data_IF_851148666418
#
_entry.id   IF_851148666418
#
_cell.length_a   1.000
_cell.length_b   1.000
_cell.length_c   1.000
_cell.angle_alpha   90.00
_cell.angle_beta   90.00
_cell.angle_gamma   90.00
#
_symmetry.space_group_name_H-M   'P 1'
#
loop_
_entity.id
_entity.type
_entity.pdbx_description
1 polymer ?
#
# COMPACT_ATOMS: atom_id res chain seq x y z
N UNK A 1 -9.57 42.32 26.43
CA UNK A 1 -9.79 42.37 25.37
C UNK A 1 -10.02 41.04 25.76
N UNK A 2 -11.94 40.62 26.22
CA UNK A 2 -12.51 39.81 26.78
C UNK A 2 -12.54 38.75 25.91
N UNK A 3 -11.70 37.57 25.50
CA UNK A 3 -12.07 36.44 24.49
C UNK A 3 -13.14 36.11 24.39
N UNK A 4 -13.91 35.92 25.49
CA UNK A 4 -14.98 35.50 25.15
C UNK A 4 -16.10 36.08 24.62
N UNK A 5 -16.13 37.24 24.47
CA UNK A 5 -16.94 38.54 23.82
C UNK A 5 -16.74 38.19 22.49
N UNK A 6 -15.57 37.95 22.02
CA UNK A 6 -14.89 38.01 20.66
C UNK A 6 -15.54 36.69 20.45
N UNK A 7 -15.25 35.55 20.61
CA UNK A 7 -15.97 34.21 20.31
C UNK A 7 -17.39 34.32 20.02
N UNK A 8 -18.32 34.77 20.78
CA UNK A 8 -19.79 35.14 20.98
C UNK A 8 -20.14 35.94 19.41
N UNK A 9 -19.68 36.92 18.78
CA UNK A 9 -19.89 37.78 17.84
C UNK A 9 -19.23 37.05 16.91
N UNK A 10 -18.36 36.97 16.61
CA UNK A 10 -16.74 36.74 15.76
C UNK A 10 -17.18 35.15 15.44
N UNK A 11 -17.62 34.45 15.74
CA UNK A 11 -17.78 32.71 15.54
C UNK A 11 -17.43 32.16 13.95
N UNK A 12 -18.42 33.02 12.81
CA UNK A 12 -18.17 32.71 11.51
C UNK A 12 -17.25 33.08 11.04
N UNK A 13 -16.18 34.27 11.45
CA UNK A 13 -14.57 34.68 10.64
C UNK A 13 -14.34 33.48 11.86
N UNK A 14 -14.39 33.05 12.69
CA UNK A 14 -13.19 32.01 13.30
C UNK A 14 -13.44 30.51 12.28
N UNK A 15 -14.88 30.26 12.41
CA UNK A 15 -15.23 28.70 11.20
C UNK A 15 -14.14 29.26 9.73
N UNK A 16 -14.11 30.29 9.34
CA UNK A 16 -13.57 30.71 7.99
C UNK A 16 -12.33 30.57 8.21
N UNK A 17 -11.31 31.40 9.13
CA UNK A 17 -10.00 31.15 9.55
C UNK A 17 -9.90 29.46 9.68
N UNK A 18 -10.40 28.96 10.22
CA UNK A 18 -9.87 27.65 10.42
C UNK A 18 -10.43 26.32 9.41
N UNK A 19 -11.15 26.97 8.33
CA UNK A 19 -11.02 26.87 7.07
C UNK A 19 -9.91 27.32 5.79
N UNK A 20 -9.58 27.92 6.45
CA UNK A 20 -8.28 28.39 5.40
C UNK A 20 -6.81 28.00 6.13
N UNK A 21 -6.91 27.40 7.29
CA UNK A 21 -5.99 26.51 8.26
C UNK A 21 -5.91 25.36 7.36
N UNK A 22 -7.32 24.49 7.43
CA UNK A 22 -7.40 23.03 7.19
C UNK A 22 -7.04 23.19 5.58
N UNK A 23 -7.40 24.31 4.70
CA UNK A 23 -7.30 23.85 2.90
C UNK A 23 -5.92 24.44 2.90
N UNK A 24 -5.21 25.36 3.69
CA UNK A 24 -3.80 25.37 3.57
C UNK A 24 -2.98 23.85 3.72
N UNK A 25 -3.22 23.06 4.93
CA UNK A 25 -2.84 22.11 5.24
C UNK A 25 -2.92 21.25 4.54
N UNK A 26 -4.30 20.94 3.44
CA UNK A 26 -4.34 20.04 2.39
C UNK A 26 -3.41 20.70 0.91
N UNK A 27 -3.65 21.47 1.05
CA UNK A 27 -2.56 22.12 -0.41
C UNK A 27 -1.07 21.82 0.02
N UNK A 28 -0.64 21.89 1.43
CA UNK A 28 0.69 21.53 1.31
C UNK A 28 0.85 20.05 1.23
N UNK A 29 -0.04 19.18 1.68
CA UNK A 29 -0.05 17.89 1.41
C UNK A 29 -0.01 17.29 -0.19
N UNK A 30 -0.86 17.65 -0.65
CA UNK A 30 -0.71 17.58 -1.88
C UNK A 30 0.52 18.19 -3.14
N UNK A 31 0.91 19.75 -2.46
CA UNK A 31 1.94 19.65 -3.25
C UNK A 31 3.44 19.71 -2.62
N UNK A 32 3.70 18.94 -1.54
CA UNK A 32 5.07 18.78 -0.75
C UNK A 32 4.89 17.24 -1.02
N UNK A 33 4.19 16.58 -0.14
CA UNK A 33 4.15 15.05 -0.16
C UNK A 33 3.62 14.19 -1.79
N UNK A 34 2.27 14.85 -2.08
CA UNK A 34 2.28 13.76 -3.16
C UNK A 34 2.55 14.52 -4.40
N UNK A 35 3.22 15.86 -4.74
CA UNK A 35 3.90 16.24 -5.75
C UNK A 35 4.77 15.50 -6.02
N UNK A 36 5.91 14.78 -5.07
CA UNK A 36 6.91 14.25 -5.14
C UNK A 36 6.58 12.98 -6.15
N UNK A 37 5.53 12.20 -5.93
CA UNK A 37 5.09 10.97 -6.76
C UNK A 37 4.59 11.75 -8.18
N UNK A 38 3.65 12.67 -7.83
CA UNK A 38 3.44 13.72 -9.46
C UNK A 38 4.38 13.89 -10.36
N UNK A 39 5.36 13.97 -9.80
CA UNK A 39 6.49 14.97 -11.20
C UNK A 39 7.55 13.99 -10.75
N UNK A 40 7.49 12.58 -9.66
CA UNK A 40 8.59 11.67 -9.93
C UNK A 40 9.26 11.28 -11.50
N UNK A 41 10.58 11.11 -12.13
CA UNK A 41 10.84 10.43 -12.91
C UNK A 41 11.70 9.29 -12.59
N UNK A 42 11.38 7.97 -13.04
CA UNK A 42 12.65 6.99 -12.48
C UNK A 42 13.86 7.07 -13.59
N UNK A 43 14.95 7.59 -13.53
CA UNK A 43 16.18 7.57 -13.92
C UNK A 43 16.84 6.06 -14.08
N UNK A 44 16.63 6.35 -15.67
CA UNK A 44 17.44 4.98 -16.50
C UNK A 44 18.34 4.55 -15.71
N UNK A 45 18.11 3.28 -15.55
CA UNK A 45 20.52 2.79 -15.32
C UNK A 45 20.74 2.86 -16.85
N UNK A 46 22.20 3.54 -16.71
CA UNK A 46 23.10 3.47 -17.67
C UNK A 46 23.67 1.86 -18.04
N UNK A 47 23.79 0.95 -16.82
CA UNK A 47 24.11 -0.39 -16.81
C UNK A 47 22.87 -1.47 -16.39
N UNK A 48 22.19 -1.86 -16.96
CA UNK A 48 21.42 -3.16 -15.92
C UNK A 48 22.34 -3.77 -15.65
N UNK A 49 22.65 -3.64 -14.10
CA UNK A 49 22.85 -5.15 -13.46
C UNK A 49 22.14 -5.68 -12.74
N UNK A 50 21.70 -6.71 -13.19
CA UNK A 50 20.90 -7.70 -12.73
C UNK A 50 21.61 -9.14 -11.59
N UNK A 51 20.93 -8.99 -10.48
CA UNK A 51 21.58 -9.93 -9.33
C UNK A 51 20.48 -11.43 -9.44
N UNK A 52 20.69 -12.17 -8.50
CA UNK A 52 20.21 -13.27 -8.36
C UNK A 52 18.54 -12.81 -7.77
N UNK A 53 17.85 -13.00 -7.97
CA UNK A 53 16.41 -12.95 -6.90
C UNK A 53 16.13 -14.67 -6.69
N UNK A 54 15.53 -13.61 -5.43
CA UNK A 54 14.33 -15.37 -4.86
C UNK A 54 12.57 -14.76 -4.94
N UNK A 55 11.91 -15.01 -5.61
CA UNK A 55 10.76 -14.70 -5.22
C UNK A 55 10.03 -15.52 -4.21
N UNK A 56 9.26 -14.76 -3.29
CA UNK A 56 8.29 -16.02 -1.79
C UNK A 56 7.24 -15.81 -2.04
N UNK A 57 6.46 -16.81 -2.46
CA UNK A 57 5.11 -16.62 -1.94
C UNK A 57 4.37 -17.44 -1.15
N UNK A 58 3.79 -17.36 -0.16
CA UNK A 58 3.27 -17.83 0.69
C UNK A 58 1.30 -18.21 0.65
N UNK A 59 1.40 -19.26 0.90
CA UNK A 59 0.28 -19.99 0.07
C UNK A 59 -1.26 -20.60 1.32
N UNK A 60 -2.43 -20.43 1.75
CA UNK A 60 -2.79 -21.92 2.52
C UNK A 60 -4.47 -21.15 2.10
N UNK A 61 -4.51 -22.54 1.53
CA UNK A 61 -5.81 -22.92 0.79
C UNK A 61 -5.90 -22.06 0.00
N UNK A 62 -5.48 -22.35 -1.40
CA UNK A 62 -5.07 -21.25 -2.36
C UNK A 62 -5.12 -21.91 -3.57
N UNK A 63 -5.46 -23.21 -3.47
CA UNK A 63 -5.22 -24.22 -4.92
C UNK A 63 -5.72 -23.31 -6.31
N UNK A 64 -7.03 -22.59 -6.12
CA UNK A 64 -7.23 -21.70 -7.37
C UNK A 64 -6.42 -20.75 -7.76
N UNK A 65 -6.20 -19.75 -6.86
CA UNK A 65 -5.27 -19.00 -6.58
C UNK A 65 -3.90 -19.56 -7.47
N UNK A 66 -3.05 -20.23 -7.10
CA UNK A 66 -1.92 -20.61 -7.53
C UNK A 66 -2.21 -21.22 -8.72
N UNK A 67 -2.96 -22.11 -9.50
CA UNK A 67 -3.18 -22.70 -10.75
C UNK A 67 -3.36 -21.80 -11.66
N UNK A 68 -3.88 -19.90 -11.35
CA UNK A 68 -4.39 -18.99 -11.83
C UNK A 68 -3.09 -18.20 -12.24
N UNK A 69 -2.53 -17.84 -11.06
CA UNK A 69 -1.52 -16.65 -10.64
C UNK A 69 0.09 -17.30 -10.88
N UNK A 70 0.31 -18.36 -10.27
CA UNK A 70 1.73 -18.72 -9.85
C UNK A 70 2.48 -18.94 -11.58
N UNK A 71 1.90 -19.22 -12.45
CA UNK A 71 2.62 -19.59 -14.16
C UNK A 71 2.93 -18.16 -14.10
N UNK A 72 2.67 -16.88 -14.44
CA UNK A 72 2.97 -15.79 -14.61
C UNK A 72 4.04 -15.46 -13.12
N UNK A 73 4.22 -16.09 -12.37
CA UNK A 73 5.27 -15.60 -11.63
C UNK A 73 6.77 -16.68 -12.15
N UNK A 74 6.50 -17.60 -12.41
CA UNK A 74 7.36 -18.53 -12.90
C UNK A 74 7.87 -18.28 -14.41
N UNK A 75 7.29 -18.02 -15.10
CA UNK A 75 7.66 -17.65 -16.70
C UNK A 75 8.26 -16.43 -16.69
N UNK A 76 8.77 -15.74 -15.53
CA UNK A 76 8.99 -14.42 -15.54
C UNK A 76 10.84 -14.31 -16.58
N UNK A 77 11.01 -13.35 -18.01
CA UNK A 77 11.98 -12.53 -18.50
C UNK A 77 13.04 -12.20 -17.66
N UNK A 78 13.78 -13.24 -17.02
CA UNK A 78 14.86 -12.75 -16.91
C UNK A 78 16.17 -12.90 -16.44
N UNK A 79 17.27 -12.62 -17.19
CA UNK A 79 18.73 -12.71 -18.04
C UNK A 79 19.57 -13.31 -17.17
N UNK A 80 19.44 -13.36 -15.31
CA UNK A 80 20.36 -13.67 -14.02
C UNK A 80 19.71 -14.69 -13.78
N UNK A 81 19.86 -15.75 -12.67
CA UNK A 81 19.18 -16.53 -12.28
C UNK A 81 17.92 -16.11 -11.49
N UNK A 82 17.10 -16.60 -11.08
CA UNK A 82 15.90 -16.75 -9.80
C UNK A 82 15.70 -17.79 -9.78
N UNK A 83 14.76 -17.99 -8.74
CA UNK A 83 14.10 -19.04 -7.87
C UNK A 83 12.27 -18.56 -7.11
N UNK A 84 11.44 -19.64 -7.12
CA UNK A 84 10.46 -19.54 -6.95
C UNK A 84 10.45 -19.98 -5.44
N UNK A 85 10.43 -19.59 -4.38
CA UNK A 85 10.27 -20.24 -2.77
C UNK A 85 8.77 -20.15 -2.33
N UNK A 86 7.85 -21.37 -2.74
CA UNK A 86 6.72 -21.22 -2.54
C UNK A 86 6.43 -22.21 -1.01
N UNK A 87 5.76 -21.17 -0.10
CA UNK A 87 5.78 -21.73 1.36
C UNK A 87 3.61 -22.17 1.43
N UNK A 88 3.84 -23.83 1.43
CA UNK A 88 2.16 -23.70 1.98
C UNK A 88 2.14 -24.12 3.33
N UNK A 89 1.72 -23.36 3.83
CA UNK A 89 1.00 -23.10 5.30
C UNK A 89 -0.26 -24.05 5.95
N UNK A 90 -0.04 -25.27 5.80
CA UNK A 90 -0.84 -25.78 6.81
C UNK A 90 -2.44 -25.74 5.87
N UNK A 91 -2.32 -25.82 4.47
CA UNK A 91 -3.49 -26.25 3.76
C UNK A 91 -4.16 -27.09 3.78
N UNK A 92 -6.02 -27.27 3.67
CA UNK A 92 -6.46 -28.44 4.02
C UNK A 92 -7.24 -28.66 2.47
N UNK A 93 -6.99 -27.80 1.82
CA UNK A 93 -7.38 -28.04 -0.17
C UNK A 93 -6.93 -28.13 -0.76
N UNK A 94 -6.52 -28.52 -2.32
CA UNK A 94 -6.03 -28.91 -2.87
C UNK A 94 -4.53 -28.16 -3.13
N UNK A 95 -4.21 -27.11 -2.84
CA UNK A 95 -3.23 -26.87 -3.29
C UNK A 95 -1.78 -27.70 -2.75
N UNK A 96 -1.57 -28.35 -1.89
CA UNK A 96 -0.43 -29.13 -2.25
C UNK A 96 0.11 -29.80 -3.20
N UNK A 97 -1.55 -30.44 -3.95
CA UNK A 97 -0.98 -31.13 -5.07
C UNK A 97 -0.47 -30.56 -6.13
N UNK A 98 -1.41 -29.55 -6.28
CA UNK A 98 -0.70 -28.31 -7.34
C UNK A 98 0.29 -28.05 -7.68
N UNK A 99 0.54 -27.75 -6.36
CA UNK A 99 2.64 -27.37 -5.81
C UNK A 99 3.45 -28.54 -6.26
N UNK A 100 3.01 -29.74 -6.20
CA UNK A 100 3.93 -30.53 -6.27
C UNK A 100 3.71 -30.79 -8.23
N UNK A 101 2.29 -30.50 -8.76
CA UNK A 101 2.22 -30.97 -10.34
C UNK A 101 3.14 -29.66 -10.92
N UNK A 102 3.45 -28.53 -10.46
CA UNK A 102 3.62 -27.57 -11.32
C UNK A 102 5.40 -27.49 -10.61
N UNK A 103 5.81 -28.61 -9.57
CA UNK A 103 7.52 -28.79 -9.47
C UNK A 103 7.86 -29.55 -10.56
N UNK A 104 7.20 -30.59 -10.92
CA UNK A 104 7.36 -31.41 -11.86
C UNK A 104 8.45 -30.80 -13.35
N UNK A 105 6.98 -29.67 -13.61
CA UNK A 105 8.02 -28.71 -14.51
C UNK A 105 8.72 -27.34 -14.54
N UNK A 106 8.63 -27.20 -13.59
CA UNK A 106 9.15 -25.81 -13.14
C UNK A 106 10.97 -26.27 -11.99
N UNK A 107 11.83 -26.43 -12.52
CA UNK A 107 12.77 -26.35 -11.88
C UNK A 107 13.40 -25.88 -10.74
N UNK A 108 12.89 -24.62 -11.15
CA UNK A 108 13.80 -22.98 -10.47
C UNK A 108 12.81 -22.72 -9.03
N UNK A 109 11.50 -23.95 -8.89
CA UNK A 109 10.71 -24.05 -7.92
C UNK A 109 11.12 -24.57 -7.13
N UNK A 110 10.86 -23.91 -5.37
CA UNK A 110 10.97 -24.89 -4.58
C UNK A 110 9.91 -24.62 -3.90
N UNK A 111 9.54 -26.33 -3.33
CA UNK A 111 7.74 -25.66 -2.38
C UNK A 111 8.98 -26.17 -1.03
N UNK A 112 8.11 -25.40 -0.24
CA UNK A 112 8.28 -25.55 1.45
C UNK A 112 6.81 -25.91 2.01
N UNK A 113 6.58 -27.34 2.76
CA UNK A 113 5.48 -27.07 3.78
C UNK A 113 5.87 -27.35 4.57
N UNK A 114 4.52 -26.86 5.16
CA UNK A 114 4.45 -26.54 6.84
C UNK A 114 3.10 -27.06 7.06
N UNK A 115 3.23 -28.68 8.02
CA UNK A 115 2.06 -29.25 8.44
C UNK A 115 1.95 -28.97 9.88
N UNK A 116 2.70 -27.55 10.52
CA UNK A 116 2.33 -27.72 11.86
C UNK A 116 2.05 -25.90 11.86
N UNK A 117 1.23 -25.93 12.89
CA UNK A 117 0.74 -23.90 12.84
C UNK A 117 1.77 -23.49 13.80
N UNK A 118 2.42 -22.14 13.94
CA UNK A 118 3.33 -21.93 14.70
C UNK A 118 2.68 -21.00 16.29
N UNK A 119 2.76 -21.91 17.13
CA UNK A 119 2.24 -21.51 18.56
C UNK A 119 2.73 -19.65 18.73
N UNK A 120 1.53 -19.03 18.86
CA UNK A 120 1.74 -17.48 19.52
C UNK A 120 2.23 -16.67 18.24
N UNK A 121 2.26 -16.90 16.42
CA UNK A 121 2.89 -16.26 15.53
C UNK A 121 1.19 -16.09 14.97
N UNK A 122 0.46 -15.86 15.22
CA UNK A 122 -1.10 -16.33 13.64
C UNK A 122 -0.52 -15.29 12.73
N UNK A 123 -1.03 -15.58 11.66
CA UNK A 123 -0.81 -15.18 10.49
C UNK A 123 0.28 -15.09 9.23
N UNK A 124 0.52 -14.58 8.74
CA UNK A 124 1.78 -14.77 7.21
C UNK A 124 3.07 -14.71 7.60
N UNK A 125 3.05 -14.19 8.86
CA UNK A 125 4.72 -13.74 9.04
C UNK A 125 4.92 -15.17 9.62
N UNK A 126 4.79 -16.27 10.53
CA UNK A 126 5.52 -17.45 10.20
C UNK A 126 6.26 -18.01 8.67
N UNK A 127 5.40 -18.24 7.62
CA UNK A 127 5.81 -18.93 6.36
C UNK A 127 6.54 -18.08 5.84
N UNK A 128 6.27 -16.41 5.77
CA UNK A 128 6.87 -15.72 5.13
C UNK A 128 8.30 -15.74 5.79
N UNK A 129 8.52 -15.70 7.16
CA UNK A 129 9.75 -16.17 7.66
C UNK A 129 10.60 -17.01 7.36
N UNK A 130 10.06 -18.55 7.15
CA UNK A 130 10.52 -19.99 6.87
C UNK A 130 10.77 -19.76 4.88
N UNK A 131 10.19 -19.04 4.12
CA UNK A 131 10.41 -18.88 3.13
C UNK A 131 11.65 -17.52 2.85
N UNK A 132 11.88 -16.46 3.52
CA UNK A 132 13.17 -16.12 3.02
C UNK A 132 14.21 -16.47 3.84
N UNK A 133 14.19 -17.33 4.77
CA UNK A 133 15.26 -18.10 5.30
C UNK A 133 15.56 -19.25 4.27
N UNK A 134 14.49 -19.53 3.82
CA UNK A 134 14.99 -20.63 2.76
C UNK A 134 15.60 -20.23 1.32
N UNK A 135 15.11 -19.21 1.33
CA UNK A 135 15.76 -17.99 -0.24
C UNK A 135 17.05 -18.21 -0.29
N UNK A 136 17.27 -18.68 -1.32
CA UNK A 136 19.23 -18.62 -2.02
C UNK A 136 19.75 -17.59 -1.70
N UNK A 137 18.78 -16.43 -2.68
CA UNK A 137 19.46 -15.50 -3.05
C UNK A 137 19.48 -14.32 -2.19
N UNK A 138 20.14 -12.92 -2.47
CA UNK A 138 20.66 -12.16 -1.21
C UNK A 138 18.69 -10.65 -1.61
N UNK A 139 18.64 -10.64 -2.76
CA UNK A 139 17.52 -9.96 -2.95
C UNK A 139 16.08 -11.22 -2.85
N UNK A 140 14.77 -10.26 -2.48
CA UNK A 140 13.83 -11.27 -2.04
C UNK A 140 12.91 -9.93 -2.97
N UNK A 141 11.80 -10.81 -3.34
CA UNK A 141 10.41 -10.07 -4.28
C UNK A 141 9.48 -10.97 -3.29
N UNK A 142 8.43 -10.60 -3.08
CA UNK A 142 7.39 -10.30 -2.36
C UNK A 142 6.20 -10.80 -2.89
N UNK A 143 5.06 -11.50 -3.21
CA UNK A 143 3.68 -11.24 -3.70
C UNK A 143 2.94 -12.26 -3.32
N UNK A 144 1.94 -12.17 -3.04
CA UNK A 144 0.38 -13.00 -2.76
C UNK A 144 0.42 -14.03 -3.22
N UNK A 145 -0.24 -15.12 -2.71
CA UNK A 145 -0.70 -16.78 -4.13
C UNK A 145 -2.08 -15.80 -4.91
N UNK A 146 -2.68 -15.21 -4.55
CA UNK A 146 -3.80 -13.96 -5.20
C UNK A 146 -3.65 -13.09 -6.15
N UNK A 147 -2.20 -13.03 -6.23
CA UNK A 147 -1.66 -11.82 -7.09
C UNK A 147 -0.69 -12.60 -7.99
N UNK A 148 -0.96 -11.71 -9.57
CA UNK A 148 -0.01 -12.36 -10.94
C UNK A 148 0.67 -11.21 -11.28
N UNK A 149 2.13 -11.36 -11.54
CA UNK A 149 2.83 -10.14 -11.99
C UNK A 149 2.20 -9.37 -13.60
N UNK A 150 2.20 -8.40 -13.67
CA UNK A 150 1.51 -7.29 -14.68
C UNK A 150 2.13 -7.63 -16.02
N UNK A 151 3.36 -8.16 -15.96
CA UNK A 151 3.95 -8.42 -17.40
C UNK A 151 5.25 -9.15 -17.33
N UNK A 152 5.79 -9.72 -17.55
CA UNK A 152 6.99 -10.97 -17.97
C UNK A 152 8.62 -10.72 -17.51
N UNK A 153 8.38 -9.34 -17.68
CA UNK A 153 9.30 -8.31 -17.24
C UNK A 153 9.67 -8.34 -15.73
N UNK A 154 8.65 -8.27 -14.70
CA UNK A 154 8.11 -8.26 -13.54
C UNK A 154 9.61 -8.05 -12.55
N UNK A 155 10.08 -9.06 -12.68
CA UNK A 155 11.53 -9.42 -11.87
C UNK A 155 12.38 -8.12 -12.45
N UNK A 156 12.58 -8.10 -13.61
CA UNK A 156 13.57 -7.40 -14.73
C UNK A 156 13.10 -6.00 -14.08
N UNK A 157 12.11 -4.77 -13.71
CA UNK A 157 11.64 -4.33 -13.83
C UNK A 157 11.79 -3.52 -12.30
N UNK A 158 11.25 -4.57 -11.22
CA UNK A 158 11.65 -4.19 -9.91
C UNK A 158 13.25 -4.57 -9.73
N UNK A 159 13.67 -4.92 -10.20
CA UNK A 159 15.52 -5.14 -10.37
C UNK A 159 16.33 -3.47 -10.67
N UNK A 160 15.22 -2.89 -11.66
CA UNK A 160 15.66 -1.57 -12.50
C UNK A 160 15.50 -0.75 -10.70
N UNK A 161 15.01 -0.60 -10.45
CA UNK A 161 14.86 0.50 -8.72
C UNK A 161 16.18 -0.10 -7.59
N UNK A 162 16.96 -0.88 -8.12
CA UNK A 162 17.70 -1.07 -7.12
C UNK A 162 19.35 -0.18 -7.56
N UNK A 163 19.41 0.14 -6.47
CA UNK A 163 20.83 1.03 -6.73
C UNK A 163 21.84 0.53 -5.66
N UNK A 164 23.16 1.10 -5.59
CA UNK A 164 24.26 0.85 -4.34
C UNK A 164 23.82 0.81 -3.17
N UNK A 165 23.06 1.96 -2.63
CA UNK A 165 22.61 2.09 -1.38
C UNK A 165 20.90 1.49 -1.14
N UNK A 166 20.14 0.84 -1.91
CA UNK A 166 18.93 0.49 -2.20
C UNK A 166 19.07 -0.92 -1.27
N UNK A 167 18.30 -1.14 -0.41
CA UNK A 167 17.95 -2.28 0.45
C UNK A 167 16.70 -2.10 -0.12
N UNK A 168 15.11 -1.46 -0.04
CA UNK A 168 13.98 -1.92 0.05
C UNK A 168 13.20 -0.99 -1.18
N UNK A 169 12.82 -1.91 -1.97
CA UNK A 169 11.94 -1.24 -3.29
C UNK A 169 10.37 -1.52 -2.72
N UNK A 170 9.52 -0.26 -2.76
CA UNK A 170 8.35 -0.59 -2.67
C UNK A 170 7.74 -0.58 -4.40
N UNK A 171 6.53 -1.65 -4.15
CA UNK A 171 5.94 -1.55 -5.78
C UNK A 171 4.62 -1.60 -5.59
N UNK A 172 3.61 -1.18 -6.49
CA UNK A 172 2.43 -1.15 -6.70
C UNK A 172 1.65 -2.12 -6.80
N UNK A 173 0.90 -2.96 -6.41
CA UNK A 173 -0.14 -3.79 -6.21
C UNK A 173 -1.57 -3.49 -6.47
N UNK A 174 -1.56 -3.64 -7.81
CA UNK A 174 -3.09 -2.81 -8.47
C UNK A 174 -4.22 -3.96 -8.04
N UNK A 175 -5.50 -3.90 -8.71
CA UNK A 175 -6.66 -4.31 -8.68
C UNK A 175 -6.64 -4.62 -10.39
N UNK A 176 -7.33 -5.78 -10.57
CA UNK A 176 -7.78 -6.11 -11.86
C UNK A 176 -8.67 -5.04 -12.33
N UNK A 177 -8.97 -4.69 -13.48
CA UNK A 177 -10.49 -3.40 -13.44
C UNK A 177 -11.47 -4.52 -14.18
N UNK A 178 -12.70 -4.33 -13.46
CA UNK A 178 -14.06 -5.20 -13.62
C UNK A 178 -14.67 -3.73 -13.90
N UNK A 179 -16.04 -4.56 -14.25
CA UNK A 179 -17.34 -3.59 -14.46
C UNK A 179 -17.62 -3.25 -12.83
N UNK A 180 -18.23 -2.15 -12.64
CA UNK A 180 -19.01 -1.55 -11.19
C UNK A 180 -18.67 -0.91 -10.54
N UNK A 181 -18.83 -0.22 -9.38
CA UNK A 181 -18.82 1.06 -8.96
C UNK A 181 -17.96 0.05 -7.45
N UNK A 182 -18.12 -1.24 -7.18
CA UNK A 182 -16.90 -1.59 -5.78
C UNK A 182 -15.73 -1.69 -6.21
N UNK A 183 -15.48 -1.70 -7.62
CA UNK A 183 -14.02 -2.28 -8.39
C UNK A 183 -13.46 -0.72 -8.29
N UNK A 184 -14.04 0.32 -8.60
CA UNK A 184 -13.53 1.71 -8.95
C UNK A 184 -13.51 2.10 -7.93
N UNK A 185 -13.98 1.95 -6.34
CA UNK A 185 -14.03 2.14 -4.94
C UNK A 185 -12.68 1.84 -4.58
N UNK A 186 -12.52 -0.10 -4.82
CA UNK A 186 -11.36 -0.13 -4.60
C UNK A 186 -9.83 0.17 -4.92
N UNK A 187 -9.79 0.43 -5.91
CA UNK A 187 -8.78 0.92 -6.62
C UNK A 187 -8.56 2.16 -6.51
N UNK A 188 -9.60 2.96 -6.33
CA UNK A 188 -9.73 4.43 -5.18
C UNK A 188 -8.67 4.11 -4.36
N UNK A 189 -9.41 3.30 -3.66
CA UNK A 189 -8.48 3.39 -2.43
C UNK A 189 -7.11 2.84 -2.28
N UNK A 190 -6.69 1.88 -3.19
CA UNK A 190 -5.51 1.73 -3.30
C UNK A 190 -4.37 2.05 -4.22
N UNK A 191 -5.06 3.12 -4.68
CA UNK A 191 -4.45 4.56 -5.31
C UNK A 191 -4.45 4.93 -4.73
N UNK A 192 -5.13 5.68 -3.78
CA UNK A 192 -4.66 6.73 -2.32
C UNK A 192 -3.71 6.69 -1.59
N UNK A 193 -3.76 4.98 -0.83
CA UNK A 193 -2.97 4.46 0.27
C UNK A 193 -1.57 4.25 -1.11
N UNK A 194 -1.49 4.14 -2.04
CA UNK A 194 0.38 4.14 -2.84
C UNK A 194 0.71 5.35 -2.96
N UNK A 195 -0.21 6.20 -3.75
CA UNK A 195 -0.13 7.79 -3.33
C UNK A 195 0.17 8.20 -1.99
N UNK A 196 0.10 7.69 -0.96
CA UNK A 196 0.89 7.75 0.11
C UNK A 196 1.96 7.28 0.70
N UNK A 197 2.43 6.31 0.42
CA UNK A 197 3.13 5.27 0.99
C UNK A 197 4.88 5.48 -0.18
N UNK A 198 4.15 5.59 -1.03
CA UNK A 198 5.19 6.19 -2.36
C UNK A 198 5.71 7.95 -2.00
N UNK A 199 4.65 8.68 -1.85
CA UNK A 199 5.26 9.56 -2.07
C UNK A 199 5.25 9.89 -0.12
N UNK A 200 5.44 9.49 0.50
CA UNK A 200 6.38 9.65 1.75
C UNK A 200 7.92 8.83 1.72
N UNK A 201 8.05 8.15 0.89
CA UNK A 201 9.01 7.34 0.48
C UNK A 201 9.93 8.16 -0.10
N UNK A 202 9.66 9.09 -0.90
CA UNK A 202 10.27 10.09 -1.82
C UNK A 202 10.48 11.41 -0.93
N UNK A 203 9.77 11.31 0.58
CA UNK A 203 10.02 12.48 0.94
C UNK A 203 11.09 12.31 2.71
N UNK A 204 11.95 10.81 2.06
CA UNK A 204 12.25 10.32 3.05
C UNK A 204 11.76 9.59 4.58
N UNK A 205 10.93 9.67 4.18
CA UNK A 205 9.92 8.94 5.76
C UNK A 205 9.11 7.60 5.13
N UNK A 206 9.72 6.81 4.91
CA UNK A 206 9.02 5.96 4.17
C UNK A 206 8.66 4.88 5.49
N UNK A 207 7.08 4.51 5.57
CA UNK A 207 6.40 3.63 6.66
C UNK A 207 5.78 2.46 6.13
N UNK A 208 5.34 2.28 4.85
CA UNK A 208 4.32 0.96 4.83
C UNK A 208 5.08 0.66 3.15
N UNK A 209 5.07 -0.90 3.28
CA UNK A 209 4.97 -1.06 1.42
C UNK A 209 3.93 -1.91 1.71
N UNK A 210 3.35 -3.04 0.64
CA UNK A 210 2.10 -4.05 0.35
C UNK A 210 2.57 -5.37 -0.15
N UNK A 211 2.60 -6.34 0.65
CA UNK A 211 3.04 -7.88 0.56
C UNK A 211 2.71 -8.59 -0.72
N UNK A 212 1.99 -8.03 -1.35
CA UNK A 212 1.40 -7.83 -3.04
C UNK A 212 2.43 -7.76 -4.52
N UNK A 213 3.51 -6.87 -3.48
CA UNK A 213 4.70 -6.00 -4.42
C UNK A 213 5.46 -5.60 -3.82
N UNK A 214 6.14 -6.22 -2.98
CA UNK A 214 7.42 -5.73 -2.24
C UNK A 214 8.68 -6.40 -2.65
N UNK A 215 10.13 -5.74 -2.20
CA UNK A 215 11.36 -6.25 -2.55
C UNK A 215 12.15 -5.48 -1.16
N UNK A 216 12.92 -6.55 -1.02
CA UNK A 216 13.98 -5.95 0.30
C UNK A 216 15.38 -7.53 0.03
N UNK A 217 16.28 -6.40 0.16
CA UNK A 217 17.57 -7.42 0.85
C UNK A 217 17.17 -8.14 2.08
N UNK A 218 17.60 -9.63 1.91
CA UNK A 218 17.33 -10.41 3.28
C UNK A 218 17.98 -10.52 4.20
N UNK A 219 19.28 -9.61 4.38
CA UNK A 219 20.23 -9.15 5.39
C UNK A 219 18.87 -7.89 5.96
N UNK A 220 18.45 -7.03 5.20
CA UNK A 220 17.27 -6.28 6.15
C UNK A 220 16.55 -7.01 6.97
N UNK A 221 15.82 -8.23 6.38
CA UNK A 221 15.11 -9.02 7.42
C UNK A 221 15.72 -9.58 8.85
N UNK A 222 17.00 -9.78 8.25
CA UNK A 222 18.33 -10.39 9.90
C UNK A 222 18.45 -9.36 10.54
N UNK A 223 18.21 -8.33 9.96
CA UNK A 223 18.92 -7.22 10.62
C UNK A 223 17.66 -6.05 11.65
N UNK A 224 16.63 -6.77 11.05
CA UNK A 224 15.60 -6.04 11.76
C UNK A 224 14.96 -7.66 12.52
N UNK A 225 16.06 -8.82 12.89
CA UNK A 225 15.50 -10.07 14.07
C UNK A 225 14.70 -10.27 13.26
N UNK A 226 13.87 -10.52 11.84
CA UNK A 226 12.26 -10.89 11.32
C UNK A 226 11.31 -10.44 12.02
N UNK A 227 10.46 -10.98 11.79
CA UNK A 227 9.03 -9.95 12.22
C UNK A 227 8.66 -10.16 13.57
N UNK A 228 9.94 -10.37 14.82
CA UNK A 228 10.05 -11.00 16.25
C UNK A 228 9.27 -9.58 17.34
N UNK A 229 9.60 -8.35 16.56
CA UNK A 229 9.00 -6.80 17.44
C UNK A 229 7.22 -7.08 17.11
N UNK A 230 6.65 -7.95 16.14
CA UNK A 230 5.29 -8.04 15.78
C UNK A 230 4.65 -9.13 15.45
N UNK A 231 5.75 -10.40 15.78
CA UNK A 231 4.67 -11.95 15.93
C UNK A 231 3.32 -12.12 16.28
N UNK A 232 3.26 -11.52 17.36
CA UNK A 232 1.66 -11.36 17.97
C UNK A 232 0.67 -10.85 17.71
N UNK A 233 1.21 -9.67 16.67
CA UNK A 233 0.18 -9.22 15.98
C UNK A 233 -0.30 -10.07 14.34
N UNK A 234 -1.06 -10.13 14.21
CA UNK A 234 -1.70 -10.79 13.09
C UNK A 234 -1.29 -10.47 11.38
N UNK A 235 -1.39 -8.82 11.29
CA UNK A 235 -1.06 -8.30 10.25
C UNK A 235 0.07 -7.15 10.48
N UNK A 236 0.58 -6.90 8.93
CA UNK A 236 1.82 -5.98 9.37
C UNK A 236 3.06 -6.77 8.71
N UNK A 237 2.92 -7.80 8.52
CA UNK A 237 4.01 -8.67 7.87
C UNK A 237 5.01 -7.83 6.75
N UNK A 238 4.32 -6.77 6.22
CA UNK A 238 4.75 -5.59 5.21
C UNK A 238 4.27 -4.54 5.63
N UNK A 239 4.04 -3.99 6.42
CA UNK A 239 3.73 -2.53 6.66
C UNK A 239 4.34 -2.22 7.94
N UNK A 240 4.34 -2.51 9.02
CA UNK A 240 5.02 -2.66 10.06
C UNK A 240 6.72 -3.36 9.86
N UNK A 241 6.92 -4.02 8.99
CA UNK A 241 8.36 -4.09 8.42
C UNK A 241 8.78 -2.99 8.03
N UNK A 242 8.50 -2.33 6.75
CA UNK A 242 8.96 -1.58 6.33
C UNK A 242 8.67 -0.27 7.16
N UNK A 243 7.83 -0.01 8.19
CA UNK A 243 7.97 1.14 9.15
C UNK A 243 8.94 1.08 9.77
N UNK A 244 9.42 -0.50 10.24
CA UNK A 244 10.56 -0.75 11.41
C UNK A 244 12.37 0.03 10.65
N UNK A 245 12.18 -1.34 9.14
CA UNK A 245 13.54 -1.25 8.24
C UNK A 245 13.49 0.34 7.68
N UNK A 246 12.81 0.75 6.68
CA UNK A 246 12.71 1.64 5.61
C UNK A 246 13.32 2.74 6.73
N UNK A 247 14.22 3.90 5.64
CA UNK A 247 15.04 4.85 5.96
C UNK A 247 15.15 5.47 4.01
N UNK A 248 15.10 7.13 4.80
CA UNK A 248 15.63 7.73 3.37
C UNK A 248 16.61 7.22 2.68
N UNK A 249 17.62 6.57 2.86
CA UNK A 249 18.78 6.64 2.20
C UNK A 249 18.44 4.69 1.57
N UNK A 250 18.03 3.88 2.09
CA UNK A 250 17.40 2.76 1.75
C UNK A 250 16.39 2.24 0.87
N UNK A 251 15.18 2.76 0.63
CA UNK A 251 14.11 2.99 0.36
C UNK A 251 14.06 3.68 -0.77
N UNK A 252 13.51 3.10 -2.00
CA UNK A 252 12.72 3.55 -3.19
C UNK A 252 12.08 2.78 -3.48
N UNK A 253 11.33 3.58 -4.40
CA UNK A 253 9.47 3.10 -5.29
C UNK A 253 9.77 2.53 -6.66
N UNK A 254 9.26 1.60 -7.33
CA UNK A 254 8.85 1.51 -8.72
C UNK A 254 7.47 2.03 -8.93
N UNK A 255 7.02 2.61 -10.07
CA UNK A 255 6.25 3.11 -10.64
C UNK A 255 6.25 2.65 -11.93
N UNK A 256 6.89 1.66 -12.55
CA UNK A 256 7.07 0.82 -13.96
C UNK A 256 5.69 0.37 -14.05
N UNK A 257 5.16 0.31 -14.75
CA UNK A 257 4.04 -0.57 -15.28
C UNK A 257 4.01 -2.00 -15.12
N UNK A 258 5.45 -2.24 -15.89
CA UNK A 258 5.53 -3.25 -15.90
C UNK A 258 6.11 -4.30 -14.71
N UNK A 259 6.50 -3.50 -13.90
CA UNK A 259 6.97 -3.72 -12.42
C UNK A 259 5.45 -4.16 -11.11
N UNK A 260 4.36 -4.31 -12.00
CA UNK A 260 2.84 -4.26 -10.99
C UNK A 260 2.63 -5.56 -10.96
N UNK A 261 1.79 -5.94 -10.00
CA UNK A 261 1.01 -7.01 -9.88
C UNK A 261 -0.10 -6.67 -9.59
N UNK A 262 -1.29 -8.19 -10.06
CA UNK A 262 -2.58 -7.73 -9.75
C UNK A 262 -3.22 -8.75 -9.05
N UNK A 263 -4.30 -8.41 -8.68
CA UNK A 263 -4.96 -9.43 -8.10
C UNK A 263 -6.46 -8.74 -8.18
N UNK A 264 -6.92 -10.38 -7.67
CA UNK A 264 -8.90 -9.99 -7.90
C UNK A 264 -9.17 -8.80 -6.74
N UNK A 265 -9.97 -8.20 -6.96
CA UNK A 265 -10.88 -7.41 -6.07
C UNK A 265 -11.56 -8.08 -5.19
N UNK A 266 -12.16 -7.33 -3.75
CA UNK A 266 -13.12 -8.21 -3.69
C UNK A 266 -14.47 -8.21 -3.76
N UNK A 267 -15.11 -9.41 -4.23
CA UNK A 267 -16.03 -9.63 -4.61
C UNK A 267 -17.22 -8.90 -4.31
N UNK A 268 -17.41 -8.49 -2.99
CA UNK A 268 -18.73 -8.05 -2.03
C UNK A 268 -18.17 -6.89 -1.16
N UNK A 269 -19.25 -5.76 -0.62
CA UNK A 269 -18.82 -4.51 0.23
C UNK A 269 -18.56 -5.74 1.46
N UNK A 270 -19.12 -6.56 1.92
CA UNK A 270 -18.64 -7.18 3.06
C UNK A 270 -17.31 -7.50 3.54
N UNK A 271 -17.19 -8.35 2.40
CA UNK A 271 -15.80 -8.96 2.56
C UNK A 271 -14.53 -7.60 1.87
N UNK A 272 -15.19 -6.80 1.27
CA UNK A 272 -13.93 -5.73 1.03
C UNK A 272 -13.90 -4.42 2.58
N UNK A 273 -15.14 -4.87 3.22
CA UNK A 273 -15.01 -4.07 4.90
C UNK A 273 -14.31 -4.33 5.83
N UNK A 274 -14.47 -6.08 5.76
CA UNK A 274 -13.54 -6.74 6.65
C UNK A 274 -12.10 -6.67 6.34
N UNK A 275 -11.74 -6.73 4.92
CA UNK A 275 -10.36 -6.69 4.82
C UNK A 275 -9.86 -5.30 4.77
N UNK A 276 -10.52 -4.26 5.26
CA UNK A 276 -10.37 -2.95 5.53
C UNK A 276 -10.13 -3.17 6.86
N UNK A 277 -11.13 -3.17 7.64
CA UNK A 277 -10.80 -3.08 9.31
C UNK A 277 -9.58 -4.07 9.55
N UNK A 278 -9.01 -4.84 9.17
CA UNK A 278 -8.10 -5.90 9.30
C UNK A 278 -6.75 -4.71 9.27
N UNK A 279 -6.90 -4.12 7.65
CA UNK A 279 -5.80 -2.90 7.97
C UNK A 279 -5.58 -2.14 8.50
N UNK A 280 -7.04 -1.32 8.90
CA UNK A 280 -6.67 -0.37 9.81
C UNK A 280 -6.17 -0.36 11.43
N UNK A 281 -6.65 -1.60 11.75
CA UNK A 281 -5.83 -2.14 13.55
C UNK A 281 -4.53 -2.54 13.33
N UNK A 282 -3.71 -2.24 12.37
CA UNK A 282 -2.49 -2.45 12.47
C UNK A 282 -1.59 -1.26 12.37
N UNK A 283 -2.28 -0.41 12.21
CA UNK A 283 -1.30 1.15 11.74
C UNK A 283 -1.49 1.90 13.00
N UNK A 284 -2.03 1.44 14.48
CA UNK A 284 -1.61 1.98 15.53
C UNK A 284 -0.37 1.45 16.32
N UNK A 285 0.32 0.79 15.75
CA UNK A 285 1.56 0.13 16.21
C UNK A 285 2.26 1.00 14.76
N UNK A 286 2.38 1.87 14.18
CA UNK A 286 2.99 2.51 13.48
C UNK A 286 3.96 3.49 14.28
N UNK A 287 5.11 4.25 14.13
CA UNK A 287 5.92 4.94 14.29
C UNK A 287 5.33 6.21 14.69
N UNK A 288 5.38 7.26 15.80
CA UNK A 288 4.50 8.44 16.39
C UNK A 288 4.57 9.31 15.44
N UNK A 289 5.44 10.18 14.28
CA UNK A 289 5.68 10.29 13.26
C UNK A 289 4.83 10.05 12.23
N UNK A 290 4.55 8.54 11.67
CA UNK A 290 3.85 8.21 10.78
C UNK A 290 2.11 8.04 11.60
N UNK A 291 1.86 7.55 12.74
CA UNK A 291 0.57 7.98 12.95
C UNK A 291 0.32 9.62 12.96
N UNK A 292 0.86 10.73 13.00
CA UNK A 292 0.95 12.09 13.35
C UNK A 292 0.90 12.26 11.77
N UNK A 293 1.17 12.12 10.49
CA UNK A 293 1.18 12.57 9.44
C UNK A 293 -0.01 11.74 8.62
N UNK A 294 -0.58 10.98 8.84
CA UNK A 294 -1.74 10.06 8.39
C UNK A 294 -3.03 10.33 9.52
N UNK A 295 -3.06 11.00 10.53
CA UNK A 295 -3.77 11.13 11.36
C UNK A 295 -4.10 12.65 11.25
N UNK A 296 -3.44 13.66 10.46
CA UNK A 296 -3.40 14.92 10.20
C UNK A 296 -4.01 15.12 8.64
N UNK A 297 -3.63 14.07 7.91
CA UNK A 297 -4.41 14.20 6.96
C UNK A 297 -5.24 13.67 6.88
N UNK A 298 -5.94 12.34 7.54
CA UNK A 298 -7.17 11.87 7.23
C UNK A 298 -8.89 13.37 8.21
N UNK A 299 -7.12 13.76 9.58
CA UNK A 299 -8.47 14.35 10.39
C UNK A 299 -8.68 16.51 9.45
N UNK A 300 -7.81 16.80 8.76
CA UNK A 300 -7.93 17.64 7.94
C UNK A 300 -9.09 17.54 6.73
N UNK A 301 -8.95 16.02 6.00
CA UNK A 301 -9.94 15.88 4.97
C UNK A 301 -11.24 16.27 5.58
N UNK A 302 -11.25 15.28 6.78
CA UNK A 302 -12.80 15.16 7.26
C UNK A 302 -13.30 16.31 7.77
N UNK A 303 -12.44 17.48 8.59
CA UNK A 303 -13.21 18.40 8.23
C UNK A 303 -12.96 19.80 7.76
N UNK A 304 -13.19 19.46 6.40
CA UNK A 304 -12.55 20.49 4.92
C UNK A 304 -14.41 20.89 5.04
N UNK A 305 -15.00 19.92 4.72
CA UNK A 305 -16.55 19.58 4.21
C UNK A 305 -17.43 20.61 4.83
N UNK A 306 -17.68 19.64 6.25
CA UNK A 306 -18.16 20.38 7.81
C UNK A 306 -18.03 22.11 7.49
N UNK A 307 -16.56 22.39 7.64
CA UNK A 307 -16.17 23.75 7.56
C UNK A 307 -16.35 24.54 6.27
N UNK A 308 -16.29 24.21 5.45
CA UNK A 308 -16.64 24.61 3.95
C UNK A 308 -17.94 25.11 4.03
N UNK A 309 -19.18 24.09 4.34
CA UNK A 309 -20.28 24.29 4.12
C UNK A 309 -21.25 25.64 5.07
N UNK A 310 -20.34 25.34 6.41
CA UNK A 310 -20.72 26.33 7.32
C UNK A 310 -19.78 27.92 7.26
N UNK A 311 -18.54 27.62 6.64
CA UNK A 311 -18.52 29.59 6.11
C UNK A 311 -18.96 29.57 5.49
N UNK A 312 -19.41 28.85 4.32
CA UNK A 312 -20.76 29.52 3.05
C UNK A 312 -21.80 29.88 3.43
N UNK A 313 -22.56 29.26 4.72
CA UNK A 313 -23.89 29.72 4.95
C UNK A 313 -23.81 30.93 6.44
N UNK A 314 -22.72 30.76 6.80
CA UNK A 314 -22.55 31.72 7.95
C UNK A 314 -21.60 32.77 7.51
N UNK A 315 -20.61 33.11 6.69
CA UNK A 315 -19.38 33.84 6.54
C UNK A 315 -19.99 34.62 5.45
N UNK A 316 -19.22 33.82 4.02
CA UNK A 316 -19.40 34.56 2.90
C UNK A 316 -18.82 33.54 2.19
N UNK A 317 -20.30 32.95 1.11
CA UNK A 317 -20.00 31.82 -0.06
C UNK A 317 -18.78 32.46 -1.00
N UNK A 318 -18.59 33.46 -1.06
CA UNK A 318 -17.56 33.74 -2.40
C UNK A 318 -16.23 33.15 -2.17
N UNK A 319 -15.48 33.76 -1.02
CA UNK A 319 -14.04 32.99 -0.58
C UNK A 319 -14.39 31.44 -0.26
N UNK A 320 -15.08 30.99 0.15
CA UNK A 320 -15.36 29.44 0.64
C UNK A 320 -15.36 28.66 -1.22
N UNK A 321 -15.98 29.47 -1.60
CA UNK A 321 -15.90 28.61 -3.11
C UNK A 321 -14.77 28.62 -3.90
N UNK A 322 -14.00 30.10 -3.55
CA UNK A 322 -12.38 30.15 -4.29
C UNK A 322 -11.65 29.25 -3.51
N UNK A 323 -11.59 29.16 -2.72
CA UNK A 323 -10.79 28.21 -1.36
C UNK A 323 -11.33 26.34 -2.16
N UNK A 324 -12.62 26.03 -2.14
CA UNK A 324 -13.22 24.99 -2.44
C UNK A 324 -12.07 25.02 -3.83
N UNK A 325 -12.27 25.48 -4.85
CA UNK A 325 -11.77 25.97 -6.69
C UNK A 325 -10.32 25.57 -6.14
N UNK A 326 -9.81 26.32 -5.79
CA UNK A 326 -8.41 26.01 -5.46
C UNK A 326 -7.85 25.05 -5.18
N UNK A 327 -8.04 24.41 -4.08
CA UNK A 327 -8.42 22.99 -3.36
C UNK A 327 -8.21 21.92 -4.69
N UNK A 328 -9.41 21.83 -5.08
CA UNK A 328 -9.68 20.74 -6.06
C UNK A 328 -8.65 20.98 -7.30
N UNK A 329 -8.49 22.16 -7.73
CA UNK A 329 -7.41 22.35 -9.33
C UNK A 329 -5.93 21.23 -8.39
N UNK A 330 -5.74 22.33 -7.75
CA UNK A 330 -4.04 21.57 -7.24
C UNK A 330 -4.51 19.84 -7.02
N UNK A 331 -5.44 19.33 -5.88
CA UNK A 331 -5.46 17.84 -6.12
C UNK A 331 -5.85 16.99 -7.34
N UNK A 332 -6.66 18.20 -8.11
CA UNK A 332 -7.25 17.11 -9.42
C UNK A 332 -5.45 17.15 -10.51
N UNK A 333 -5.09 18.05 -10.38
CA UNK A 333 -3.64 18.00 -10.97
C UNK A 333 -2.45 16.64 -10.72
N UNK A 334 -2.60 16.96 -9.30
CA UNK A 334 -1.82 15.96 -8.47
C UNK A 334 -2.27 14.05 -8.76
N UNK A 335 -3.50 13.91 -8.43
CA UNK A 335 -4.13 12.86 -8.71
C UNK A 335 -4.18 12.68 -10.43
N UNK A 336 -4.47 13.34 -11.35
CA UNK A 336 -4.22 12.97 -12.88
C UNK A 336 -2.75 12.64 -12.78
N UNK A 337 -2.08 13.30 -12.82
CA UNK A 337 -0.40 12.82 -13.02
C UNK A 337 0.19 11.50 -12.18
N UNK A 338 -0.52 11.38 -10.75
CA UNK A 338 -0.26 9.98 -9.92
C UNK A 338 -0.52 8.70 -10.90
N UNK A 339 -1.79 9.08 -11.30
CA UNK A 339 -3.17 8.33 -11.37
C UNK A 339 -2.90 7.85 -12.77
N UNK A 340 -1.34 8.69 -13.75
CA UNK A 340 -0.84 7.59 -15.00
C UNK A 340 -0.14 7.40 -14.80
N UNK A 341 1.12 7.51 -13.67
CA UNK A 341 1.99 6.51 -13.63
C UNK A 341 1.32 5.39 -13.12
N UNK A 342 0.69 5.30 -12.33
CA UNK A 342 0.00 4.54 -11.32
C UNK A 342 -0.80 2.95 -12.16
N UNK A 343 -1.50 4.08 -13.73
CA UNK A 343 -2.35 2.95 -14.46
C UNK A 343 -4.03 3.04 -14.27
N UNK A 344 -4.37 4.11 -13.18
CA UNK A 344 -5.40 3.97 -12.84
C UNK A 344 -5.98 5.79 -13.50
N UNK A 345 -5.80 6.06 -14.19
CA UNK A 345 -6.55 7.56 -14.92
C UNK A 345 -8.33 6.86 -15.41
N UNK A 346 -8.05 6.04 -15.44
CA UNK A 346 -9.96 5.97 -15.94
C UNK A 346 -10.69 5.81 -14.77
N UNK A 347 -10.03 6.70 -13.38
CA UNK A 347 -10.72 6.87 -12.20
C UNK A 347 -10.63 8.43 -12.14
N UNK A 348 -10.18 9.41 -12.32
CA UNK A 348 -9.96 10.40 -12.71
C UNK A 348 -11.18 11.28 -12.88
N UNK A 349 -11.91 10.67 -13.86
CA UNK A 349 -13.69 11.67 -13.91
C UNK A 349 -14.19 11.71 -12.80
N UNK A 350 -13.92 10.30 -11.65
CA UNK A 350 -14.95 10.44 -10.41
C UNK A 350 -14.00 10.89 -9.65
N UNK A 351 -12.93 11.80 -9.63
CA UNK A 351 -11.56 12.53 -8.22
C UNK A 351 -12.46 13.22 -7.36
N UNK A 352 -13.13 14.15 -7.75
CA UNK A 352 -14.15 14.90 -6.86
C UNK A 352 -15.03 14.48 -6.42
N UNK A 353 -16.10 12.86 -6.43
CA UNK A 353 -16.56 12.13 -5.82
C UNK A 353 -15.74 11.10 -5.41
N UNK A 354 -14.79 11.03 -5.10
CA UNK A 354 -14.30 10.02 -4.61
C UNK A 354 -13.76 10.57 -3.32
N UNK A 355 -12.98 12.21 -3.79
CA UNK A 355 -12.83 13.21 -2.58
C UNK A 355 -13.82 13.07 -1.50
N UNK A 356 -15.22 13.36 -2.06
CA UNK A 356 -16.20 13.75 -1.06
C UNK A 356 -16.81 12.16 -0.21
N UNK A 357 -16.47 11.19 -1.49
CA UNK A 357 -17.12 9.98 -0.44
C UNK A 357 -15.59 9.57 0.86
N UNK A 358 -14.68 9.92 0.69
CA UNK A 358 -13.79 10.04 1.79
C UNK A 358 -13.69 10.69 3.40
N UNK A 359 -14.62 11.71 2.83
CA UNK A 359 -15.39 11.73 4.31
C UNK A 359 -16.47 10.98 4.91
N UNK A 360 -17.26 10.42 4.34
CA UNK A 360 -17.89 9.21 4.82
C UNK A 360 -16.82 7.82 5.04
N UNK A 361 -15.83 7.95 4.15
CA UNK A 361 -15.03 6.69 4.78
C UNK A 361 -14.20 6.56 6.21
N UNK A 362 -13.92 7.93 6.15
CA UNK A 362 -13.05 7.72 7.81
C UNK A 362 -14.11 7.98 8.77
N UNK A 363 -15.43 8.30 8.97
CA UNK A 363 -16.39 7.79 9.53
C UNK A 363 -16.66 6.21 9.92
N UNK A 364 -16.49 5.80 8.69
CA UNK A 364 -16.72 4.17 8.82
C UNK A 364 -15.81 3.22 9.53
N UNK A 365 -14.64 3.66 8.74
CA UNK A 365 -13.46 3.02 9.63
C UNK A 365 -12.85 3.64 10.93
N UNK A 366 -13.31 5.14 11.53
CA UNK A 366 -12.76 4.93 12.77
C UNK A 366 -12.73 4.65 13.84
N UNK A 367 -13.58 3.76 13.97
CA UNK A 367 -13.93 2.43 14.95
C UNK A 367 -12.63 1.85 14.92
N UNK A 368 -12.29 1.50 13.77
CA UNK A 368 -11.82 0.27 13.65
C UNK A 368 -10.00 0.92 14.32
N UNK A 369 -10.06 1.90 14.36
CA UNK A 369 -8.70 2.39 15.06
C UNK A 369 -8.51 1.80 16.92
N UNK A 370 -9.53 2.27 17.38
CA UNK A 370 -9.88 1.16 18.52
C UNK A 370 -9.90 -0.20 18.53
N UNK A 371 -10.11 -0.87 17.99
CA UNK A 371 -9.99 -2.04 18.07
C UNK A 371 -8.97 -2.97 18.24
N UNK A 372 -9.23 -4.26 18.99
CA UNK A 372 -7.87 -5.05 18.77
C UNK A 372 -7.85 -6.01 17.43
N UNK A 373 -6.71 -6.45 16.93
CA UNK A 373 -6.89 -7.24 15.40
C UNK A 373 -7.51 -8.21 15.87
N UNK A 374 -8.58 -8.98 14.88
CA UNK A 374 -8.75 -10.73 14.96
C UNK A 374 -7.85 -11.12 14.78
N UNK A 375 -7.68 -12.68 15.47
CA UNK A 375 -6.40 -13.15 15.06
C UNK A 375 -6.42 -14.54 14.12
N UNK A 376 -7.18 -14.51 13.26
CA UNK A 376 -7.62 -15.53 12.28
C UNK A 376 -6.83 -14.90 10.93
N UNK A 377 -6.48 -15.49 10.04
CA UNK A 377 -5.92 -15.25 8.63
C UNK A 377 -7.26 -15.42 7.60
N UNK A 378 -7.32 -14.95 6.45
CA UNK A 378 -8.53 -14.22 6.00
C UNK A 378 -10.11 -13.50 7.33
#
# INVERSE_FOLDING_TARGET
MDLPKLAVEQWPLLLFILLCVVAFIQIFYYGFFFGRLAFYKSTPKTTSQTHAVSVVVCARDEAANLVKNLPGVLLQKYPTTHEVVVVNDNSFDETRYVLEELKKEFKQMQVVELTQEAKMIPGKKFPLSIGIKTAKHEILLLTDADCVPASEDWITSMQNAYRDDTEIVLGYGAYHKKKGFLNKLIRWETFHTAIQYMSYALAGIPYMGVGRNLSYKKAVFFRQKGFSAHNHIPGGDDDLFINAAGTKKNTRINIDKGSFTLSAPAASWQQWKTQKKRHYTTSKYYKSIHKFLLATYAFVHFLFYPLLITSALFYNWQPAIIILGIKLMVQGFIFYKSMDKLGEKDLFPLFIFFDLWMFFYYLMFAPALLRKPKQTWK
#
